data_IF_059709307911
#
_entry.id   IF_059709307911
#
_cell.length_a   1.000
_cell.length_b   1.000
_cell.length_c   1.000
_cell.angle_alpha   90.00
_cell.angle_beta   90.00
_cell.angle_gamma   90.00
#
_symmetry.space_group_name_H-M   'P 1'
#
loop_
_entity.id
_entity.type
_entity.pdbx_description
1 polymer ?
#
# COMPACT_ATOMS: atom_id res chain seq x y z
N UNK A 1 -0.44 18.15 -3.20
CA UNK A 1 -1.37 18.71 -2.50
C UNK A 1 -1.46 19.91 -2.83
N UNK A 2 -2.25 21.00 -2.61
CA UNK A 2 -1.79 22.51 -2.71
C UNK A 2 -1.04 23.42 -1.42
N UNK A 3 -0.47 22.11 -0.90
CA UNK A 3 0.33 23.12 -0.25
C UNK A 3 2.04 22.60 -0.20
N UNK A 4 2.36 22.02 -1.21
CA UNK A 4 3.77 21.52 -1.84
C UNK A 4 3.98 20.75 -2.45
N UNK A 5 4.82 20.28 -2.88
CA UNK A 5 5.26 18.86 -4.08
C UNK A 5 5.98 17.53 -2.85
N UNK A 6 5.27 16.70 -3.33
CA UNK A 6 5.31 15.54 -2.89
C UNK A 6 6.41 14.76 -3.54
N UNK A 7 7.54 13.80 -2.78
CA UNK A 7 8.49 13.47 -3.83
C UNK A 7 8.09 11.86 -4.15
N UNK A 8 8.32 11.32 -5.14
CA UNK A 8 7.81 10.25 -5.89
C UNK A 8 8.18 8.95 -4.49
N UNK A 9 7.21 8.10 -3.81
CA UNK A 9 7.65 6.85 -2.81
C UNK A 9 8.79 6.30 -3.56
N UNK A 10 9.55 5.45 -2.43
CA UNK A 10 10.62 4.82 -2.62
C UNK A 10 10.51 3.14 -2.16
N UNK A 11 9.20 3.28 -1.49
CA UNK A 11 9.06 1.94 -0.87
C UNK A 11 7.21 1.95 -0.56
N UNK A 12 6.83 0.23 -0.48
CA UNK A 12 5.07 0.11 -0.42
C UNK A 12 4.42 0.82 0.52
N UNK A 13 5.10 1.20 1.58
CA UNK A 13 3.98 1.60 2.55
C UNK A 13 4.09 3.12 2.27
N UNK A 14 5.07 4.12 1.92
CA UNK A 14 4.96 5.46 1.12
C UNK A 14 3.22 5.62 0.47
N UNK A 15 3.76 4.56 -0.69
CA UNK A 15 3.28 4.22 -1.73
C UNK A 15 1.53 3.95 -1.45
N UNK A 16 1.35 3.16 -0.39
CA UNK A 16 -0.09 3.08 0.00
C UNK A 16 -0.69 4.13 0.43
N UNK A 17 0.63 4.71 1.25
CA UNK A 17 -0.56 5.89 1.83
C UNK A 17 -0.48 7.24 1.12
N UNK A 18 0.17 7.45 -0.05
CA UNK A 18 0.26 8.74 -1.39
C UNK A 18 -1.33 8.50 -1.61
N UNK A 19 -1.22 6.95 -2.34
CA UNK A 19 -2.61 6.58 -3.45
C UNK A 19 -3.48 7.00 -2.30
N UNK A 20 -3.46 6.82 -1.40
CA UNK A 20 -4.96 6.87 -0.42
C UNK A 20 -4.74 8.84 -0.35
N UNK A 21 -3.94 9.37 0.28
CA UNK A 21 -4.19 10.29 -0.55
C UNK A 21 -4.72 11.56 -1.41
N UNK A 22 -3.98 10.92 -2.43
CA UNK A 22 -4.69 11.18 -4.31
C UNK A 22 -6.11 10.45 -4.11
N UNK A 23 -6.70 9.72 -3.63
CA UNK A 23 -7.93 9.57 -3.45
C UNK A 23 -9.12 10.08 -2.76
N UNK A 24 -8.06 10.56 -2.01
CA UNK A 24 -9.13 11.36 -0.75
C UNK A 24 -8.89 13.21 -1.47
N UNK A 25 -7.80 13.55 -1.99
CA UNK A 25 -7.30 14.52 -3.09
C UNK A 25 -8.60 15.00 -3.85
N UNK A 26 -8.56 13.99 -5.00
CA UNK A 26 -9.59 13.86 -5.70
C UNK A 26 -10.81 14.15 -5.69
N UNK A 27 -11.52 13.58 -4.50
CA UNK A 27 -12.86 13.68 -3.82
C UNK A 27 -13.44 14.53 -3.39
N UNK A 28 -12.11 15.32 -2.22
CA UNK A 28 -12.32 16.71 -2.20
C UNK A 28 -12.61 17.47 -3.47
N UNK A 29 -12.02 17.64 -4.84
CA UNK A 29 -12.00 18.63 -5.52
C UNK A 29 -13.09 18.11 -6.75
N UNK A 30 -13.42 16.74 -6.38
CA UNK A 30 -14.81 16.31 -7.75
C UNK A 30 -15.45 15.89 -6.95
N UNK A 31 -17.35 16.16 -7.80
CA UNK A 31 -18.20 15.15 -7.17
C UNK A 31 -18.54 13.74 -7.59
N UNK A 32 -18.50 12.68 -6.95
CA UNK A 32 -18.63 11.21 -7.29
C UNK A 32 -17.75 10.66 -6.55
N UNK A 33 -17.78 9.03 -7.36
CA UNK A 33 -16.71 8.34 -6.23
C UNK A 33 -15.38 8.22 -7.31
N UNK A 34 -14.39 8.27 -6.46
CA UNK A 34 -13.03 7.90 -7.06
C UNK A 34 -12.78 6.19 -6.91
N UNK A 35 -11.86 5.71 -8.74
CA UNK A 35 -11.49 4.62 -8.64
C UNK A 35 -9.95 4.24 -8.38
N UNK A 36 -9.32 3.38 -8.03
CA UNK A 36 -7.72 2.95 -8.64
C UNK A 36 -8.07 2.17 -8.73
N UNK A 37 -8.00 1.80 -10.64
CA UNK A 37 -8.54 0.83 -11.06
C UNK A 37 -7.31 -0.59 -11.59
N UNK A 38 -6.59 -0.44 -11.20
CA UNK A 38 -4.85 -1.37 -11.27
C UNK A 38 -4.36 -1.30 -10.60
N UNK A 39 -4.63 -1.41 -8.54
CA UNK A 39 -4.04 -0.99 -7.60
C UNK A 39 -3.17 -2.05 -7.29
N UNK A 40 -3.22 -3.17 -7.03
CA UNK A 40 -2.03 -4.46 -7.21
C UNK A 40 -0.87 -3.94 -8.37
N UNK A 41 -1.00 -4.03 -9.36
CA UNK A 41 -0.14 -3.89 -10.34
C UNK A 41 0.73 -2.36 -10.77
N UNK A 42 -0.02 -1.44 -10.15
CA UNK A 42 0.42 0.29 -10.04
C UNK A 42 1.41 0.16 -8.21
N UNK A 43 0.92 -0.78 -7.32
CA UNK A 43 1.98 -0.73 -6.44
C UNK A 43 2.78 -1.64 -6.40
N UNK A 44 2.48 -2.73 -7.09
CA UNK A 44 3.72 -3.79 -7.43
C UNK A 44 5.16 -3.55 -7.69
N UNK A 45 5.17 -2.34 -8.04
CA UNK A 45 6.51 -1.48 -8.45
C UNK A 45 7.11 -0.92 -7.59
N UNK A 46 6.83 -0.97 -6.36
CA UNK A 46 7.02 -0.49 -4.97
C UNK A 46 7.75 -1.75 -4.40
N UNK A 47 7.62 -2.44 -4.71
CA UNK A 47 7.63 -4.01 -3.59
C UNK A 47 9.24 -4.51 -3.58
N UNK A 48 9.73 -4.47 -4.74
CA UNK A 48 11.50 -4.61 -5.88
C UNK A 48 12.19 -3.81 -4.78
N UNK A 49 11.92 -2.34 -4.87
CA UNK A 49 12.51 -1.57 -4.31
C UNK A 49 12.55 -1.53 -2.68
N UNK A 50 11.55 -1.74 -2.20
CA UNK A 50 11.34 -2.22 -0.56
C UNK A 50 12.26 -3.69 -0.61
N UNK A 51 12.05 -4.52 -1.05
CA UNK A 51 13.01 -5.69 -1.32
C UNK A 51 14.63 -5.58 -1.31
N UNK A 52 14.56 -5.00 -1.90
CA UNK A 52 16.35 -4.24 -2.57
C UNK A 52 16.68 -3.65 -0.64
N UNK A 53 16.09 -2.53 -0.32
CA UNK A 53 16.39 -1.81 0.93
C UNK A 53 16.40 -2.65 1.94
N UNK A 54 15.68 -3.75 2.00
CA UNK A 54 15.43 -4.82 3.28
C UNK A 54 16.90 -5.62 3.29
N UNK A 55 17.10 -6.09 1.83
CA UNK A 55 18.69 -6.69 1.95
C UNK A 55 19.81 -6.08 2.09
N UNK A 56 20.04 -5.03 1.69
CA UNK A 56 20.80 -3.74 2.33
C UNK A 56 20.53 -3.91 3.80
N UNK A 57 19.88 -3.71 4.65
CA UNK A 57 19.76 -3.54 6.04
C UNK A 57 20.38 -4.65 6.71
N UNK A 58 20.27 -5.64 6.00
CA UNK A 58 20.38 -7.41 6.23
C UNK A 58 22.16 -7.55 6.01
N UNK A 59 22.40 -6.98 5.34
CA UNK A 59 23.67 -6.97 4.69
C UNK A 59 24.68 -6.11 5.69
N UNK A 60 24.23 -4.94 5.83
CA UNK A 60 25.23 -4.66 7.11
C UNK A 60 25.02 -5.06 8.14
N UNK A 61 23.94 -5.60 8.19
CA UNK A 61 23.93 -6.24 10.42
C UNK A 61 24.90 -7.65 10.04
N UNK A 62 25.83 -8.00 8.68
CA UNK A 62 26.56 -9.17 8.79
C UNK A 62 26.32 -10.46 8.85
N UNK A 63 24.60 -10.82 8.37
CA UNK A 63 24.01 -11.88 7.89
C UNK A 63 24.81 -13.09 7.17
N UNK A 64 24.24 -14.50 7.52
CA UNK A 64 24.89 -15.24 6.25
C UNK A 64 23.67 -14.99 5.59
N UNK A 65 24.57 -15.58 3.83
CA UNK A 65 23.68 -15.25 2.29
C UNK A 65 22.04 -15.71 2.61
N UNK A 66 21.91 -16.93 3.58
CA UNK A 66 21.19 -17.71 3.57
C UNK A 66 19.87 -17.45 3.86
N UNK A 67 20.51 -16.89 5.27
CA UNK A 67 19.63 -16.03 6.19
C UNK A 67 18.87 -15.00 5.93
N UNK A 68 19.66 -13.85 4.54
CA UNK A 68 19.89 -12.98 4.25
C UNK A 68 18.02 -12.37 3.87
N UNK A 69 18.42 -14.28 2.65
CA UNK A 69 17.09 -14.44 1.47
C UNK A 69 15.65 -14.52 2.41
N UNK A 70 15.85 -15.44 3.29
CA UNK A 70 14.73 -15.83 4.26
C UNK A 70 13.97 -14.33 4.79
N UNK A 71 15.09 -13.86 5.52
CA UNK A 71 14.49 -13.03 6.12
C UNK A 71 13.98 -11.48 5.63
N UNK A 72 14.68 -11.62 4.39
CA UNK A 72 14.16 -10.41 3.59
C UNK A 72 12.54 -10.94 3.38
N UNK A 73 12.69 -11.75 2.60
CA UNK A 73 11.28 -12.36 2.21
C UNK A 73 10.19 -12.27 2.76
N UNK A 74 10.27 -12.73 4.61
CA UNK A 74 9.78 -12.50 5.46
C UNK A 74 9.44 -11.07 6.22
N UNK A 75 10.51 -10.30 5.84
CA UNK A 75 10.15 -9.03 6.57
C UNK A 75 9.17 -7.87 5.31
N UNK A 76 9.47 -8.33 4.02
CA UNK A 76 9.05 -7.93 3.04
C UNK A 76 7.42 -8.17 2.72
N UNK A 77 6.80 -9.44 3.11
CA UNK A 77 5.55 -10.00 3.65
C UNK A 77 4.84 -8.84 4.70
N UNK A 78 5.79 -9.26 6.04
CA UNK A 78 5.11 -8.08 6.62
C UNK A 78 4.99 -6.36 6.62
N UNK A 79 5.77 -5.65 5.87
CA UNK A 79 5.76 -4.29 5.12
C UNK A 79 4.64 -4.68 4.23
N UNK A 80 4.46 -5.20 3.50
CA UNK A 80 3.19 -5.08 2.94
C UNK A 80 1.75 -5.60 3.28
N UNK A 81 1.90 -6.55 4.22
CA UNK A 81 0.69 -6.56 5.48
C UNK A 81 0.92 -5.38 5.94
N UNK A 82 1.13 -4.72 6.30
CA UNK A 82 0.87 -3.36 6.86
C UNK A 82 0.52 -2.52 6.26
N UNK A 83 1.38 -2.33 5.11
CA UNK A 83 1.25 -1.23 4.03
C UNK A 83 -0.45 -1.37 3.44
N UNK A 84 -0.89 -2.57 3.22
CA UNK A 84 -2.30 -2.54 2.94
C UNK A 84 -3.74 -2.79 3.76
N UNK A 85 -2.88 -3.06 5.15
CA UNK A 85 -3.95 -3.07 6.49
C UNK A 85 -4.15 -1.45 6.62
N UNK A 86 -3.02 -0.60 6.39
CA UNK A 86 -3.31 0.81 5.86
C UNK A 86 -4.15 1.38 5.13
N UNK A 87 -3.89 0.59 4.33
CA UNK A 87 -5.28 0.96 3.11
C UNK A 87 -6.24 0.90 3.37
N UNK A 88 -7.08 -0.32 3.82
CA UNK A 88 -8.20 -0.51 4.32
C UNK A 88 -8.55 0.65 5.85
N UNK A 89 -7.76 0.83 6.55
CA UNK A 89 -8.09 1.66 7.65
C UNK A 89 -8.82 2.80 6.76
N UNK A 90 -7.33 3.56 6.52
CA UNK A 90 -7.42 5.10 5.78
C UNK A 90 -8.64 5.30 4.94
N UNK A 91 -8.97 4.23 4.09
CA UNK A 91 -10.17 4.32 3.24
C UNK A 91 -11.62 4.16 4.02
N UNK A 92 -11.84 4.15 5.34
CA UNK A 92 -12.61 3.42 5.96
C UNK A 92 -13.13 4.87 7.46
N UNK A 93 -11.58 5.12 8.06
CA UNK A 93 -11.37 6.24 8.78
C UNK A 93 -11.31 7.63 8.32
N UNK A 94 -11.06 7.17 7.40
CA UNK A 94 -10.80 9.12 6.88
C UNK A 94 -12.00 9.65 6.41
N UNK A 95 -12.37 10.62 6.54
CA UNK A 95 -13.00 11.84 6.40
C UNK A 95 -13.20 13.27 5.40
N UNK A 96 -14.22 13.10 4.70
CA UNK A 96 -13.83 14.34 3.82
C UNK A 96 -13.98 15.83 4.30
N UNK A 97 -13.75 16.31 3.79
CA UNK A 97 -13.69 18.14 4.46
C UNK A 97 -15.30 18.56 4.51
N UNK A 98 -16.01 18.41 3.86
CA UNK A 98 -17.47 18.65 4.11
C UNK A 98 -18.37 17.50 4.39
N UNK A 99 -18.71 17.27 5.73
CA UNK A 99 -19.83 16.64 5.74
C UNK A 99 -19.31 15.35 6.70
N UNK A 100 -18.52 15.02 7.09
CA UNK A 100 -17.62 13.76 8.11
C UNK A 100 -18.02 12.40 7.05
N UNK A 101 -18.33 12.37 5.69
CA UNK A 101 -18.34 11.63 5.02
C UNK A 101 -17.31 10.54 4.80
N UNK A 102 -17.40 9.00 4.82
CA UNK A 102 -16.38 8.69 4.75
C UNK A 102 -16.25 8.73 2.44
N UNK A 103 -15.41 8.84 2.32
CA UNK A 103 -14.88 8.82 0.58
C UNK A 103 -15.57 7.58 -0.15
N UNK A 104 -16.63 7.79 -1.17
CA UNK A 104 -17.02 6.89 -1.93
C UNK A 104 -15.95 6.60 -2.58
N UNK A 105 -15.01 5.68 -2.40
CA UNK A 105 -13.86 4.64 -3.26
C UNK A 105 -13.63 3.57 -3.18
N UNK A 106 -13.39 3.10 -5.20
CA UNK A 106 -13.22 1.96 -5.51
C UNK A 106 -12.05 1.56 -5.70
N UNK A 107 -11.33 0.74 -5.27
CA UNK A 107 -9.85 -0.72 -5.81
C UNK A 107 -10.66 -1.03 -6.45
N UNK A 108 -9.52 -1.37 -7.38
CA UNK A 108 -9.62 -2.85 -8.56
C UNK A 108 -8.55 -3.40 -8.49
N UNK A 109 -8.71 -5.29 -8.36
CA UNK A 109 -7.47 -5.66 -8.09
C UNK A 109 -8.02 -7.05 -8.66
N UNK A 110 -6.70 -8.06 -9.49
CA UNK A 110 -7.31 -9.23 -9.46
C UNK A 110 -6.72 -9.72 -10.93
N UNK A 111 -5.88 -9.09 -11.47
CA UNK A 111 -5.19 -9.68 -13.06
C UNK A 111 -3.90 -8.97 -12.17
N UNK A 112 -3.07 -9.60 -11.99
CA UNK A 112 -1.26 -9.50 -11.35
C UNK A 112 -0.62 -9.85 -12.67
N UNK A 113 0.44 -8.87 -12.73
CA UNK A 113 1.02 -9.30 -14.10
C UNK A 113 2.36 -9.26 -13.68
N UNK A 114 2.82 -9.69 -12.30
CA UNK A 114 3.60 -9.78 -11.45
C UNK A 114 3.62 -10.94 -10.33
N UNK A 115 5.28 -11.08 -9.01
CA UNK A 115 4.56 -12.31 -8.65
C UNK A 115 4.69 -11.23 -7.32
N UNK A 116 5.07 -10.09 -7.65
CA UNK A 116 5.08 -8.77 -6.34
C UNK A 116 3.67 -8.11 -6.31
N UNK A 117 2.90 -8.06 -7.85
CA UNK A 117 1.68 -7.36 -7.68
C UNK A 117 0.83 -8.85 -7.00
N UNK A 118 0.99 -9.57 -7.39
CA UNK A 118 -0.01 -11.37 -6.77
C UNK A 118 0.49 -10.93 -5.50
N UNK A 119 1.58 -11.17 -4.90
CA UNK A 119 1.39 -10.67 -3.38
C UNK A 119 0.66 -9.28 -2.55
N UNK A 120 0.70 -8.24 -3.68
CA UNK A 120 0.01 -7.31 -3.00
C UNK A 120 -1.71 -7.95 -2.84
N UNK A 121 -2.03 -8.03 -4.29
CA UNK A 121 -3.65 -8.80 -4.31
C UNK A 121 -3.71 -9.92 -2.96
N UNK A 122 -2.69 -10.72 -2.94
CA UNK A 122 -3.17 -11.84 -1.88
C UNK A 122 -3.44 -10.94 -0.64
N UNK A 123 -2.19 -10.29 -0.30
CA UNK A 123 -2.13 -9.78 1.04
C UNK A 123 -3.47 -8.32 1.43
N UNK A 124 -3.67 -7.44 0.08
CA UNK A 124 -5.13 -6.63 0.62
C UNK A 124 -6.11 -7.80 1.00
N UNK A 125 -6.50 -8.60 -0.28
CA UNK A 125 -7.62 -9.77 -0.04
C UNK A 125 -7.61 -10.23 1.36
N UNK A 126 -6.74 -10.75 2.12
CA UNK A 126 -6.47 -10.95 3.50
C UNK A 126 -6.32 -10.15 4.17
N UNK A 127 -6.05 -8.77 4.29
CA UNK A 127 -6.19 -8.02 5.32
C UNK A 127 -8.35 -7.42 5.33
N UNK A 128 -8.56 -7.37 3.74
CA UNK A 128 -9.71 -7.11 3.19
C UNK A 128 -10.58 -8.11 4.80
N UNK A 129 -10.44 -9.40 4.26
CA UNK A 129 -11.15 -10.25 4.59
C UNK A 129 -11.42 -10.28 6.12
N UNK A 130 -10.02 -9.97 6.88
CA UNK A 130 -9.86 -10.00 8.13
C UNK A 130 -10.65 -9.05 9.19
N UNK A 131 -11.28 -8.05 8.02
CA UNK A 131 -12.20 -6.96 8.52
C UNK A 131 -12.08 -5.64 8.93
N UNK A 132 -12.03 -4.99 9.43
CA UNK A 132 -11.76 -3.40 9.73
C UNK A 132 -11.83 -3.29 11.60
N UNK A 133 -11.20 -3.44 12.40
CA UNK A 133 -11.32 -3.56 13.92
C UNK A 133 -11.60 -4.91 14.56
N UNK A 134 -11.34 -4.81 15.71
CA UNK A 134 -11.71 -5.77 16.93
C UNK A 134 -12.15 -4.47 17.96
N UNK A 135 -13.14 -4.26 18.22
CA UNK A 135 -14.11 -3.82 19.01
C UNK A 135 -14.96 -4.55 19.50
#
# INVERSE_FOLDING_TARGET
TGYGTINPPKRIETAAELSCILLQSTQNDMFGGQSHPDFDNDLGIFVEPTRRELMLELEELGLDKEKIETLTEARLKKRVHQAMQGVVYNLNTMHSRAGSQVPFSSINLGIPNSEDAALICEVFLLEYEKGLGKG
#
